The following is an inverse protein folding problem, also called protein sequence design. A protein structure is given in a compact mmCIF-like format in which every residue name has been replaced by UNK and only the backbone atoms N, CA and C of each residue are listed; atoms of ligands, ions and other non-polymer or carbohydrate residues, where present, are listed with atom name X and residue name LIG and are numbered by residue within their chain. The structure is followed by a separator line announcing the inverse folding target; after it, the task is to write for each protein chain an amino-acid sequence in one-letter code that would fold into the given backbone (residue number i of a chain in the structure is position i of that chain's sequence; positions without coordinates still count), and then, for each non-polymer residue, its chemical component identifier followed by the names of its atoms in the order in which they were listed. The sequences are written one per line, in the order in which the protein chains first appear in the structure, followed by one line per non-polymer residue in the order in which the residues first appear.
data_IF_087261897449
#
_entry.id   IF_087261897449
#
_cell.length_a   1.000
_cell.length_b   1.000
_cell.length_c   1.000
_cell.angle_alpha   90.00
_cell.angle_beta   90.00
_cell.angle_gamma   90.00
#
_symmetry.space_group_name_H-M   'P 1'
#
loop_
_entity.id
_entity.type
_entity.pdbx_description
1 polymer ?
#
# COMPACT_ATOMS: atom_id res chain seq x y z
N UNK A 1 -8.41 4.59 -14.61
CA UNK A 1 -7.59 3.44 -13.76
C UNK A 1 -6.33 3.28 -13.49
N UNK A 2 -5.54 3.13 -12.64
CA UNK A 2 -4.09 2.93 -12.15
C UNK A 2 -4.23 1.66 -11.41
N UNK A 3 -2.89 0.70 -11.84
CA UNK A 3 -2.48 -0.11 -10.73
C UNK A 3 -1.35 -0.17 -10.46
N UNK A 4 -1.59 -0.30 -8.45
CA UNK A 4 -0.35 -0.12 -8.64
C UNK A 4 0.21 -1.23 -7.19
N UNK A 5 1.07 -1.92 -7.16
CA UNK A 5 1.65 -2.54 -6.28
C UNK A 5 1.41 -2.18 -4.31
N UNK A 6 1.71 -2.49 -3.74
CA UNK A 6 1.20 -2.66 -2.79
C UNK A 6 2.34 -2.64 -1.58
N UNK A 7 2.22 -2.19 -0.66
CA UNK A 7 3.69 -2.76 0.79
C UNK A 7 2.94 -2.17 2.33
N UNK A 8 1.36 -3.01 2.31
CA UNK A 8 0.60 -2.85 4.07
C UNK A 8 1.38 -3.35 4.78
N UNK A 9 1.50 -3.01 5.59
CA UNK A 9 1.75 -3.24 7.16
C UNK A 9 1.04 -2.68 8.50
N UNK A 10 0.68 -2.94 9.64
CA UNK A 10 -0.31 -2.12 10.62
C UNK A 10 0.90 -1.50 11.43
N UNK A 11 1.96 -1.81 11.32
CA UNK A 11 3.66 -0.75 11.82
C UNK A 11 4.47 -0.83 11.14
N UNK A 12 5.59 0.07 11.12
CA UNK A 12 6.78 0.25 10.92
C UNK A 12 7.45 -1.10 10.46
N UNK A 13 7.65 -1.97 11.46
CA UNK A 13 8.48 -3.14 11.82
C UNK A 13 7.44 -4.27 10.41
N UNK A 14 6.42 -4.10 10.44
CA UNK A 14 5.77 -5.08 9.40
C UNK A 14 6.02 -4.76 7.80
N UNK A 15 6.21 -3.26 7.97
CA UNK A 15 6.43 -2.76 6.29
C UNK A 15 8.07 -2.87 6.37
N UNK A 16 9.13 -2.39 7.22
CA UNK A 16 10.35 -3.14 6.75
C UNK A 16 10.60 -4.06 6.61
N UNK A 17 9.59 -5.33 7.15
CA UNK A 17 9.88 -6.99 7.12
C UNK A 17 9.30 -7.47 5.94
N UNK A 18 8.16 -5.91 5.41
CA UNK A 18 7.92 -6.63 4.11
C UNK A 18 8.29 -6.16 2.99
N UNK A 19 9.24 -5.32 2.76
CA UNK A 19 10.55 -4.40 2.00
C UNK A 19 11.61 -5.46 1.80
N UNK A 20 11.90 -5.90 3.11
CA UNK A 20 13.03 -6.83 3.30
C UNK A 20 12.87 -7.94 2.81
N UNK A 21 11.75 -8.00 2.23
CA UNK A 21 11.37 -10.00 1.66
C UNK A 21 11.76 -9.38 -0.05
N UNK A 22 11.78 -8.13 0.29
CA UNK A 22 12.27 -7.97 -1.72
C UNK A 22 13.90 -8.45 -1.94
N UNK A 23 13.85 -9.07 -3.09
CA UNK A 23 15.42 -9.38 -3.69
C UNK A 23 16.34 -8.01 -3.45
N UNK A 24 15.54 -6.44 -3.91
CA UNK A 24 16.32 -5.58 -3.68
C UNK A 24 15.91 -4.59 -2.63
N UNK A 25 15.28 -4.95 -1.55
CA UNK A 25 15.15 -4.51 -0.13
C UNK A 25 15.52 -3.03 -0.46
N UNK A 26 14.25 -2.38 -1.18
CA UNK A 26 13.98 -0.93 -0.98
C UNK A 26 13.85 -0.77 -0.12
N UNK A 27 14.17 0.90 0.31
CA UNK A 27 13.96 1.52 1.35
C UNK A 27 12.39 2.01 1.05
N UNK A 28 11.62 2.52 2.47
CA UNK A 28 10.18 2.63 1.90
C UNK A 28 9.80 4.09 1.33
N UNK A 29 11.16 4.88 1.05
CA UNK A 29 11.32 6.02 -0.41
C UNK A 29 11.29 5.91 -1.72
N UNK A 30 12.42 4.78 -1.56
CA UNK A 30 12.63 4.11 -3.19
C UNK A 30 11.32 3.40 -3.45
N UNK A 31 10.68 2.79 -3.04
CA UNK A 31 9.48 1.68 -3.34
C UNK A 31 8.37 2.81 -3.40
N UNK A 32 8.26 3.95 -2.95
CA UNK A 32 7.54 4.84 -3.51
C UNK A 32 7.21 5.21 -4.38
N UNK A 33 8.48 6.10 -5.05
CA UNK A 33 9.63 6.63 -5.95
C UNK A 33 9.35 5.73 -7.11
N UNK A 34 9.14 4.13 -7.45
CA UNK A 34 9.00 3.09 -8.15
C UNK A 34 7.72 3.24 -8.17
N UNK A 35 6.68 3.71 -7.40
CA UNK A 35 5.18 3.71 -7.75
C UNK A 35 4.21 3.41 -6.80
N UNK A 36 5.19 2.10 -5.88
CA UNK A 36 4.14 1.32 -4.82
C UNK A 36 3.99 2.06 -3.69
N UNK A 37 2.37 1.92 -3.26
CA UNK A 37 1.40 2.27 -2.02
C UNK A 37 2.00 1.32 -1.10
N UNK A 38 2.94 2.31 -0.10
CA UNK A 38 4.05 1.88 0.71
C UNK A 38 3.44 2.72 2.40
N UNK A 39 2.80 1.88 3.37
CA UNK A 39 2.49 2.38 4.45
C UNK A 39 1.44 1.08 5.39
N UNK A 40 1.22 2.53 6.52
CA UNK A 40 -0.22 1.66 7.75
C UNK A 40 -1.49 2.27 6.38
N UNK A 41 -2.56 1.98 7.17
CA UNK A 41 -3.70 2.57 6.76
C UNK A 41 -3.88 3.93 6.72
N UNK A 42 -3.46 4.65 7.09
CA UNK A 42 -3.65 6.29 7.39
C UNK A 42 -2.42 6.59 5.89
N UNK A 43 -1.37 5.85 6.03
CA UNK A 43 -0.38 6.37 4.99
C UNK A 43 -0.84 5.83 3.76
N UNK A 44 -1.45 4.86 3.65
CA UNK A 44 -2.08 4.03 2.59
C UNK A 44 -3.49 5.24 1.96
N UNK A 45 -3.77 5.80 2.91
CA UNK A 45 -5.01 6.50 2.56
C UNK A 45 -4.94 7.97 2.01
N UNK A 46 -3.46 8.23 2.66
CA UNK A 46 -2.74 9.48 2.13
C UNK A 46 -2.30 9.51 0.57
N UNK A 47 -1.77 8.69 0.61
CA UNK A 47 -1.42 8.10 -1.08
C UNK A 47 -2.68 8.12 -1.52
N UNK A 48 -3.37 7.89 -1.15
CA UNK A 48 -4.53 7.37 -2.25
C UNK A 48 -5.57 8.83 -2.57
N UNK A 49 -5.07 9.85 -1.53
CA UNK A 49 -5.64 11.23 -1.63
C UNK A 49 -4.92 11.70 -2.72
N UNK A 50 -3.55 12.02 -2.67
CA UNK A 50 -2.69 12.36 -4.00
C UNK A 50 -3.23 11.87 -5.13
N UNK A 51 -3.13 10.47 -5.07
CA UNK A 51 -3.45 10.29 -6.54
C UNK A 51 -5.10 10.74 -6.86
N UNK A 52 -5.97 10.75 -6.22
CA UNK A 52 -7.30 11.71 -6.15
C UNK A 52 -7.12 13.00 -6.94
N UNK A 53 -6.32 13.71 -6.41
CA UNK A 53 -5.97 14.76 -6.53
C UNK A 53 -5.31 15.05 -7.55
N UNK A 54 -4.26 13.94 -8.07
CA UNK A 54 -4.13 13.82 -9.83
C UNK A 54 -4.72 13.61 -10.41
N UNK A 55 -6.36 13.48 -10.56
CA UNK A 55 -7.50 13.04 -11.02
C UNK A 55 -7.54 11.13 -11.20
N UNK A 56 -7.00 11.07 -10.57
CA UNK A 56 -7.44 9.42 -10.45
C UNK A 56 -8.09 8.70 -10.19
N UNK A 57 -9.29 8.89 -10.99
CA UNK A 57 -10.51 8.24 -10.42
C UNK A 57 -10.84 6.37 -9.54
N UNK A 58 -9.94 6.12 -10.43
CA UNK A 58 -10.17 4.39 -9.44
C UNK A 58 -8.42 3.76 -9.77
N UNK A 59 -7.98 3.31 -8.18
CA UNK A 59 -6.32 2.72 -7.76
C UNK A 59 -7.32 1.26 -7.80
N UNK A 60 -6.34 -0.01 -8.49
CA UNK A 60 -6.09 -1.67 -8.22
C UNK A 60 -5.01 -1.56 -7.73
N UNK A 61 -5.22 -1.76 -6.28
CA UNK A 61 -3.87 -2.72 -5.33
C UNK A 61 -3.91 -4.13 -5.86
N UNK A 62 -2.85 -4.15 -6.12
CA UNK A 62 -2.13 -5.70 -6.66
C UNK A 62 -1.73 -6.12 -5.15
N UNK A 63 -2.44 -6.99 -4.69
CA UNK A 63 -2.43 -8.11 -3.95
C UNK A 63 -1.61 -9.26 -4.05
N UNK A 64 0.00 -9.50 -3.51
CA UNK A 64 1.09 -10.27 -3.88
C UNK A 64 1.00 -11.55 -3.15
N UNK A 65 0.74 -11.18 -1.62
CA UNK A 65 1.07 -12.66 -0.56
C UNK A 65 -0.45 -13.10 -0.41
N UNK A 66 -0.54 -14.02 -1.57
CA UNK A 66 -1.37 -15.12 -1.18
C UNK A 66 -1.84 -15.11 0.12
N UNK A 67 -1.25 -15.76 0.73
CA UNK A 67 -0.88 -16.38 2.24
C UNK A 67 -1.37 -15.45 3.30
N UNK A 68 -1.31 -14.21 3.41
CA UNK A 68 -1.71 -13.22 4.45
C UNK A 68 -2.67 -12.46 3.78
N UNK A 69 -3.98 -13.47 3.98
CA UNK A 69 -5.38 -13.14 3.76
C UNK A 69 -5.88 -12.05 5.06
N UNK A 70 -5.30 -12.28 6.36
CA UNK A 70 -5.66 -11.09 7.27
C UNK A 70 -5.11 -10.12 6.64
N UNK A 71 -4.27 -10.01 5.97
CA UNK A 71 -3.43 -8.98 5.67
C UNK A 71 -4.53 -7.64 4.97
N UNK A 72 -4.97 -8.70 3.57
CA UNK A 72 -5.65 -8.05 2.64
C UNK A 72 -7.35 -7.32 3.27
N UNK A 73 -7.68 -8.08 4.28
CA UNK A 73 -9.06 -8.45 5.15
C UNK A 73 -8.86 -6.79 5.66
N UNK A 74 -7.94 -6.90 6.71
CA UNK A 74 -7.56 -5.85 7.36
C UNK A 74 -7.24 -4.72 6.81
N UNK A 75 -6.59 -4.17 5.55
CA UNK A 75 -6.17 -3.05 4.54
C UNK A 75 -7.81 -2.94 4.04
N UNK A 76 -8.61 -3.71 3.70
CA UNK A 76 -10.15 -2.94 3.92
C UNK A 76 -10.82 -2.97 4.60
N UNK A 77 -10.96 -3.32 5.76
CA UNK A 77 -11.27 -2.62 7.26
C UNK A 77 -11.04 -1.60 7.42
N UNK A 78 -9.26 -1.39 7.70
CA UNK A 78 -8.98 0.23 7.68
C UNK A 78 -9.06 1.16 6.96
N UNK A 79 -8.62 0.41 5.44
CA UNK A 79 -8.78 1.94 4.74
C UNK A 79 -9.93 2.10 3.64
N UNK A 80 -10.85 1.36 3.33
CA UNK A 80 -12.53 1.37 2.67
C UNK A 80 -13.05 2.53 3.42
N UNK A 81 -13.26 2.22 4.66
CA UNK A 81 -14.59 3.19 5.70
C UNK A 81 -13.72 4.73 5.63
N UNK A 82 -12.36 4.83 5.21
CA UNK A 82 -11.79 6.21 4.66
C UNK A 82 -11.70 6.82 3.68
N UNK A 83 -12.21 6.16 2.73
CA UNK A 83 -12.22 6.75 1.51
C UNK A 83 -13.49 7.31 1.09
N UNK A 84 -13.97 8.22 0.33
CA UNK A 84 -15.11 8.74 0.38
C UNK A 84 -15.88 9.32 -1.50
#
# INVERSE_FOLDING_TARGET
DVYKRQVYAEDAAGIEAKLNAYSSKPTREQARERGLVVGTSNEVVEQLGELNDAGVQRVMLQWLDLEDMDGIERLAKEVLPQLS
#
